data_IF_319098212398
#
_entry.id   IF_319098212398
#
_cell.length_a   1.000
_cell.length_b   1.000
_cell.length_c   1.000
_cell.angle_alpha   90.00
_cell.angle_beta   90.00
_cell.angle_gamma   90.00
#
_symmetry.space_group_name_H-M   'P 1'
#
loop_
_entity.id
_entity.type
_entity.pdbx_description
1 polymer ?
#
# COMPACT_ATOMS: atom_id res chain seq x y z
N UNK A 1 5.99 -51.09 62.24
CA UNK A 1 7.02 -50.67 60.70
C UNK A 1 6.62 -49.84 60.06
N UNK A 2 7.32 -48.64 59.88
CA UNK A 2 6.80 -47.85 58.76
C UNK A 2 5.84 -47.61 57.82
N UNK A 3 4.78 -46.94 58.30
CA UNK A 3 3.91 -46.39 57.04
C UNK A 3 3.72 -44.78 57.85
N UNK A 4 4.72 -44.25 57.19
CA UNK A 4 4.14 -42.65 56.71
C UNK A 4 5.55 -41.83 56.17
N UNK A 5 4.44 -41.27 55.22
CA UNK A 5 5.04 -39.85 53.98
C UNK A 5 5.99 -40.50 53.22
N UNK A 6 5.29 -40.32 51.68
CA UNK A 6 5.71 -39.12 50.83
C UNK A 6 4.56 -39.08 49.73
N UNK A 7 3.46 -38.30 50.06
CA UNK A 7 2.57 -37.55 48.97
C UNK A 7 2.60 -36.12 48.51
N UNK A 8 3.80 -35.73 48.92
CA UNK A 8 3.60 -33.92 49.12
C UNK A 8 4.44 -33.55 47.81
N UNK A 9 4.91 -34.27 46.47
CA UNK A 9 5.84 -33.74 45.19
C UNK A 9 5.33 -34.22 44.07
N UNK A 10 3.71 -34.03 44.13
CA UNK A 10 3.07 -33.93 42.57
C UNK A 10 2.06 -32.98 41.77
N UNK A 11 2.59 -31.72 42.66
CA UNK A 11 1.93 -30.84 42.47
C UNK A 11 2.64 -29.32 41.53
N UNK A 12 3.95 -29.39 41.47
CA UNK A 12 4.67 -28.49 40.73
C UNK A 12 4.94 -28.18 39.25
N UNK A 13 4.87 -29.33 38.65
CA UNK A 13 4.89 -29.58 37.37
C UNK A 13 3.90 -28.47 36.24
N UNK A 14 2.36 -28.84 36.60
CA UNK A 14 0.90 -28.54 36.89
C UNK A 14 0.46 -26.84 36.52
N UNK A 15 1.14 -26.21 37.77
CA UNK A 15 1.38 -24.90 37.89
C UNK A 15 2.21 -24.34 36.63
N UNK A 16 3.21 -24.88 36.46
CA UNK A 16 4.27 -24.61 35.75
C UNK A 16 4.05 -24.63 34.32
N UNK A 17 3.84 -25.99 34.11
CA UNK A 17 2.97 -26.07 32.40
C UNK A 17 1.70 -24.76 31.94
N UNK A 18 0.71 -24.83 33.38
CA UNK A 18 -0.19 -23.42 33.09
C UNK A 18 0.73 -21.95 32.69
N UNK A 19 1.62 -21.57 33.65
CA UNK A 19 2.52 -20.16 33.17
C UNK A 19 3.38 -20.54 32.17
N UNK A 20 3.77 -21.34 31.51
CA UNK A 20 3.95 -21.68 30.63
C UNK A 20 3.48 -21.02 29.60
N UNK A 21 2.07 -21.85 29.70
CA UNK A 21 1.49 -21.78 28.44
C UNK A 21 1.14 -20.03 28.63
N UNK A 22 0.55 -19.77 29.23
CA UNK A 22 0.07 -18.38 29.43
C UNK A 22 1.10 -17.48 29.03
N UNK A 23 2.48 -17.53 29.10
CA UNK A 23 3.45 -16.74 28.57
C UNK A 23 4.03 -16.71 26.79
N UNK A 24 3.59 -18.27 26.79
CA UNK A 24 3.50 -18.50 25.48
C UNK A 24 2.13 -17.48 24.72
N UNK A 25 1.01 -17.93 25.59
CA UNK A 25 0.00 -17.07 24.09
C UNK A 25 0.51 -15.24 24.88
N UNK A 26 0.97 -15.13 25.75
CA UNK A 26 1.10 -13.65 25.23
C UNK A 26 2.14 -13.16 24.33
N UNK A 27 3.19 -14.02 24.13
CA UNK A 27 4.02 -13.69 22.91
C UNK A 27 3.39 -13.75 22.09
N UNK A 28 2.88 -14.59 21.84
CA UNK A 28 1.77 -14.83 20.33
C UNK A 28 1.52 -13.96 20.16
N UNK A 29 0.29 -13.01 21.02
CA UNK A 29 -0.17 -12.22 21.10
C UNK A 29 0.78 -10.75 20.68
N UNK A 30 1.68 -10.57 21.29
CA UNK A 30 2.28 -9.69 21.18
C UNK A 30 3.16 -9.68 19.69
N UNK A 31 3.35 -11.06 19.12
CA UNK A 31 3.91 -10.95 17.77
C UNK A 31 2.92 -10.72 16.97
N UNK A 32 1.64 -11.11 16.81
CA UNK A 32 0.26 -10.39 15.91
C UNK A 32 0.28 -9.19 16.13
N UNK A 33 0.45 -8.46 17.60
CA UNK A 33 0.04 -6.83 17.73
C UNK A 33 1.01 -6.37 17.08
N UNK A 34 2.13 -6.83 16.41
CA UNK A 34 3.54 -5.84 15.93
C UNK A 34 3.34 -6.50 14.33
N UNK A 35 2.64 -7.59 14.24
CA UNK A 35 2.77 -7.51 12.39
C UNK A 35 1.34 -6.48 12.54
N UNK A 36 0.54 -6.81 12.88
CA UNK A 36 -0.91 -5.55 12.46
C UNK A 36 -0.24 -4.30 12.57
N UNK A 37 0.77 -3.81 13.49
CA UNK A 37 0.90 -2.47 13.88
C UNK A 37 2.06 -2.33 12.19
N UNK A 38 3.00 -3.20 12.19
CA UNK A 38 4.01 -2.90 10.82
C UNK A 38 3.55 -2.98 9.73
N UNK A 39 2.28 -3.92 9.02
CA UNK A 39 1.31 -3.73 8.10
C UNK A 39 0.76 -2.53 8.22
N UNK A 40 -0.18 -1.90 9.26
CA UNK A 40 -0.19 -0.51 9.33
C UNK A 40 0.24 0.69 9.30
N UNK A 41 1.77 0.44 8.72
CA UNK A 41 2.87 1.56 8.72
C UNK A 41 3.32 1.54 7.17
N UNK A 42 3.49 -0.28 6.63
CA UNK A 42 3.89 -0.70 5.49
C UNK A 42 2.87 0.40 4.42
N UNK A 43 1.69 -0.32 4.66
CA UNK A 43 0.69 -0.38 3.47
C UNK A 43 0.04 0.93 3.25
N UNK A 44 -0.50 1.12 1.77
CA UNK A 44 -0.59 2.41 1.36
C UNK A 44 -2.30 2.80 1.95
N UNK A 45 -2.54 3.55 3.30
CA UNK A 45 -4.25 3.52 3.08
C UNK A 45 -5.24 4.20 2.26
N UNK A 46 -5.26 3.22 1.37
CA UNK A 46 -5.94 3.79 0.08
C UNK A 46 -7.61 4.50 0.53
N UNK A 47 -7.98 4.92 1.40
CA UNK A 47 -8.86 5.54 2.44
C UNK A 47 -8.95 6.79 1.82
N UNK A 48 -7.94 7.50 2.69
CA UNK A 48 -7.30 8.52 3.13
C UNK A 48 -6.33 8.79 1.74
N UNK A 49 -6.06 7.82 0.76
CA UNK A 49 -5.30 8.60 0.00
C UNK A 49 -6.33 8.94 -1.53
N UNK A 50 -7.23 8.42 -1.84
CA UNK A 50 -8.21 8.67 -2.30
C UNK A 50 -9.62 9.42 -1.68
N UNK A 51 -9.29 10.21 -0.41
CA UNK A 51 -10.30 10.98 -0.06
C UNK A 51 -9.63 12.14 -0.39
N UNK A 52 -8.53 12.31 -0.14
CA UNK A 52 -7.13 13.65 -1.02
C UNK A 52 -7.45 13.43 -2.32
N UNK A 53 -7.21 12.46 -3.00
CA UNK A 53 -6.94 12.85 -4.51
C UNK A 53 -8.06 13.57 -4.92
N UNK A 54 -9.94 12.82 -4.77
CA UNK A 54 -10.84 13.03 -5.00
C UNK A 54 -11.40 14.65 -4.59
N UNK A 55 -10.80 15.39 -3.17
CA UNK A 55 -11.21 16.62 -2.49
C UNK A 55 -10.40 17.28 -3.63
N UNK A 56 -9.23 17.09 -4.15
CA UNK A 56 -8.28 17.70 -4.56
C UNK A 56 -8.15 18.09 -6.00
N UNK A 57 -8.83 17.10 -6.44
CA UNK A 57 -9.14 17.12 -8.43
C UNK A 57 -9.95 18.27 -8.65
N UNK A 58 -9.31 19.06 -9.85
CA UNK A 58 -9.07 20.05 -10.69
C UNK A 58 -10.55 19.64 -11.78
N UNK A 59 -10.60 21.13 -12.36
CA UNK A 59 -11.83 21.11 -13.58
C UNK A 59 -10.95 19.98 -14.46
N UNK A 60 -9.88 20.46 -14.76
CA UNK A 60 -9.08 19.65 -15.83
C UNK A 60 -7.72 19.78 -15.52
N UNK A 61 -6.85 19.26 -16.45
CA UNK A 61 -5.47 18.81 -16.09
C UNK A 61 -4.69 20.62 -15.99
N UNK A 62 -3.78 21.04 -15.36
CA UNK A 62 -2.87 21.92 -14.91
C UNK A 62 -1.53 21.65 -14.81
N UNK A 63 -1.49 20.25 -15.38
CA UNK A 63 0.30 19.68 -15.39
C UNK A 63 0.84 19.71 -14.01
N UNK A 64 0.23 19.63 -13.48
CA UNK A 64 0.91 19.25 -12.15
C UNK A 64 0.34 17.37 -11.37
N UNK A 65 0.22 16.67 -12.21
CA UNK A 65 -0.33 15.27 -12.02
C UNK A 65 0.61 14.71 -10.92
N UNK A 66 2.13 14.72 -11.15
CA UNK A 66 3.03 14.28 -9.64
C UNK A 66 2.76 15.13 -8.79
N UNK A 67 1.87 16.36 -8.53
CA UNK A 67 2.05 16.97 -7.05
C UNK A 67 0.90 16.48 -6.48
N UNK A 68 -0.21 16.22 -6.99
CA UNK A 68 -1.59 15.65 -7.06
C UNK A 68 -1.48 14.18 -6.08
N UNK A 69 -0.67 13.26 -7.24
CA UNK A 69 -0.60 11.82 -6.61
C UNK A 69 0.45 11.67 -5.57
N UNK A 70 1.52 13.15 -5.36
CA UNK A 70 2.65 13.09 -4.09
C UNK A 70 1.59 13.36 -2.71
N UNK A 71 0.85 14.12 -2.79
CA UNK A 71 -0.24 14.64 -1.97
C UNK A 71 -1.02 13.64 -1.65
N UNK A 72 -1.58 12.58 -2.49
CA UNK A 72 -2.71 11.68 -2.23
C UNK A 72 -1.20 10.19 -1.35
N UNK A 73 -0.60 10.38 -2.13
CA UNK A 73 0.67 8.92 -1.64
C UNK A 73 1.21 9.95 0.11
N UNK A 74 1.37 10.60 0.30
CA UNK A 74 1.48 11.46 1.52
C UNK A 74 0.46 11.01 2.56
N UNK A 75 -1.20 11.28 2.08
CA UNK A 75 -2.33 11.64 2.43
C UNK A 75 -2.71 9.81 3.19
N UNK A 76 -2.20 8.75 1.82
CA UNK A 76 -2.33 7.88 2.42
C UNK A 76 -1.04 6.72 3.11
N UNK A 77 -0.11 8.16 4.03
CA UNK A 77 0.62 7.52 4.68
C UNK A 77 2.09 6.91 4.67
N UNK A 78 1.88 7.17 3.03
CA UNK A 78 3.62 7.15 2.31
C UNK A 78 4.47 7.97 1.99
N UNK A 79 5.52 8.46 2.88
CA UNK A 79 6.39 9.72 2.79
C UNK A 79 7.20 9.30 1.90
N UNK A 80 6.71 10.34 0.33
CA UNK A 80 7.11 10.66 -0.31
C UNK A 80 8.14 11.84 -1.00
N UNK A 81 8.68 11.88 -1.94
CA UNK A 81 9.17 13.43 -2.42
C UNK A 81 8.48 13.66 -3.75
N UNK A 82 8.68 15.07 -4.28
CA UNK A 82 8.05 15.46 -5.36
C UNK A 82 9.37 15.16 -6.42
N UNK A 83 8.81 14.02 -7.66
CA UNK A 83 9.85 13.81 -8.62
C UNK A 83 8.69 14.16 -10.38
N UNK A 84 9.11 14.12 -11.02
CA UNK A 84 8.45 14.13 -12.57
C UNK A 84 7.83 12.61 -12.45
N UNK A 85 6.66 12.73 -12.93
CA UNK A 85 5.48 11.57 -13.17
C UNK A 85 6.37 10.46 -13.73
N UNK A 86 6.91 10.23 -14.16
CA UNK A 86 7.95 9.14 -15.05
C UNK A 86 8.59 8.12 -14.32
N UNK A 87 9.04 9.09 -12.98
CA UNK A 87 10.33 8.64 -12.20
C UNK A 87 9.75 7.84 -11.28
N UNK A 88 8.45 8.14 -10.60
CA UNK A 88 7.82 7.35 -9.92
C UNK A 88 7.81 6.33 -10.42
N UNK A 89 8.25 5.34 -11.18
CA UNK A 89 8.40 4.38 -11.34
C UNK A 89 9.04 2.68 -10.54
N UNK A 90 10.24 4.14 -10.36
CA UNK A 90 11.12 3.71 -9.23
C UNK A 90 10.79 3.90 -7.77
N UNK A 91 10.33 5.21 -7.70
CA UNK A 91 9.94 5.44 -6.08
C UNK A 91 8.57 4.63 -5.13
N UNK A 92 8.08 4.40 -6.80
CA UNK A 92 6.85 2.76 -6.17
C UNK A 92 7.27 1.64 -5.76
N UNK A 93 8.48 1.37 -6.70
CA UNK A 93 8.91 -0.05 -6.76
C UNK A 93 9.96 0.18 -5.08
N UNK A 94 10.88 0.80 -4.81
CA UNK A 94 11.29 0.82 -3.65
C UNK A 94 10.31 1.04 -1.99
N UNK A 95 9.08 1.24 -2.64
CA UNK A 95 8.30 1.81 -1.28
C UNK A 95 7.11 0.76 -1.42
N UNK A 96 7.38 -0.36 -0.91
CA UNK A 96 6.14 -1.62 -1.42
C UNK A 96 5.07 -1.61 -2.18
N UNK A 97 5.26 -1.06 -3.55
CA UNK A 97 4.57 -1.42 -5.17
C UNK A 97 5.03 -2.81 -5.59
N UNK A 98 3.72 -3.28 -5.96
CA UNK A 98 4.62 -4.55 -6.59
C UNK A 98 3.58 -4.13 -8.00
N UNK A 99 4.50 -4.66 -9.14
CA UNK A 99 4.00 -4.42 -10.55
C UNK A 99 2.86 -5.48 -10.79
N UNK A 100 1.59 -4.83 -11.24
CA UNK A 100 0.65 -5.77 -11.66
C UNK A 100 1.20 -6.49 -12.96
N UNK A 101 1.27 -7.66 -13.54
CA UNK A 101 2.51 -8.16 -14.54
C UNK A 101 1.48 -8.62 -15.62
N UNK A 102 0.18 -8.36 -15.61
CA UNK A 102 -0.55 -8.91 -17.12
C UNK A 102 -1.77 -8.01 -17.15
N UNK A 103 -1.61 -6.64 -18.20
CA UNK A 103 -2.74 -5.80 -18.34
C UNK A 103 -3.98 -5.99 -19.43
N UNK A 104 -3.94 -7.50 -20.03
CA UNK A 104 -4.52 -7.98 -21.05
C UNK A 104 -6.00 -7.94 -20.98
N UNK A 105 -6.50 -7.96 -19.33
CA UNK A 105 -7.66 -8.49 -19.18
C UNK A 105 -7.66 -7.52 -17.81
N UNK A 106 -6.97 -6.19 -17.70
CA UNK A 106 -7.03 -5.54 -16.37
C UNK A 106 -8.09 -4.94 -15.77
N UNK A 107 -8.73 -5.24 -15.08
CA UNK A 107 -9.54 -4.46 -14.15
C UNK A 107 -8.48 -3.60 -12.84
N UNK A 108 -9.29 -2.34 -13.16
CA UNK A 108 -8.14 -1.54 -12.33
C UNK A 108 -9.02 -1.65 -11.02
N UNK A 109 -7.85 -2.50 -9.65
CA UNK A 109 -7.98 -1.87 -8.08
C UNK A 109 -8.43 -0.64 -7.77
N UNK A 110 -8.79 -0.28 -6.70
CA UNK A 110 -8.72 1.19 -6.32
C UNK A 110 -7.85 0.95 -5.15
N UNK A 111 -6.79 1.95 -5.58
CA UNK A 111 -5.63 2.53 -5.08
C UNK A 111 -4.16 1.95 -5.98
N UNK A 112 -4.57 1.40 -7.30
CA UNK A 112 -3.93 1.32 -8.45
C UNK A 112 -2.88 2.73 -8.65
N UNK A 113 -1.75 2.07 -9.12
CA UNK A 113 -1.44 3.75 -9.39
C UNK A 113 -0.74 3.45 -11.04
N UNK A 114 -1.02 3.88 -11.72
CA UNK A 114 -0.23 4.04 -13.30
C UNK A 114 0.67 4.68 -13.44
N UNK A 115 2.00 4.65 -14.04
CA UNK A 115 2.81 5.15 -14.29
C UNK A 115 3.44 5.85 -15.97
N UNK A 116 2.87 6.99 -16.73
CA UNK A 116 3.39 6.51 -18.06
C UNK A 116 4.76 7.50 -18.54
N UNK A 117 5.34 6.61 -19.19
CA UNK A 117 6.55 7.63 -19.73
C UNK A 117 6.79 8.49 -20.30
N UNK A 118 7.74 9.27 -20.31
CA UNK A 118 8.17 10.72 -20.94
C UNK A 118 7.39 10.60 -22.57
N UNK A 119 6.92 11.65 -23.00
CA UNK A 119 6.21 11.61 -24.46
C UNK A 119 7.38 12.51 -25.20
N UNK A 120 6.99 13.12 -26.16
CA UNK A 120 7.22 14.58 -26.98
C UNK A 120 6.61 15.83 -26.42
N UNK A 121 4.98 14.85 -25.71
CA UNK A 121 4.23 16.40 -25.75
C UNK A 121 4.03 16.66 -24.01
N UNK A 122 4.49 15.40 -23.63
CA UNK A 122 4.70 15.13 -21.89
C UNK A 122 5.69 14.56 -21.32
N UNK A 123 7.06 15.54 -21.49
CA UNK A 123 8.42 15.32 -21.23
C UNK A 123 8.76 15.40 -19.38
N UNK A 124 7.21 15.03 -18.38
CA UNK A 124 7.26 15.12 -17.39
C UNK A 124 6.92 13.58 -17.52
N UNK A 125 6.08 13.01 -18.45
CA UNK A 125 5.42 11.40 -17.92
C UNK A 125 4.12 11.80 -17.37
N UNK A 126 3.28 11.15 -17.20
CA UNK A 126 1.98 11.15 -16.28
C UNK A 126 1.29 9.89 -15.52
N UNK A 127 1.01 10.46 -14.14
CA UNK A 127 0.70 9.79 -13.23
C UNK A 127 -0.48 10.08 -12.43
N UNK A 128 -1.77 8.92 -12.69
CA UNK A 128 -2.68 8.73 -11.76
C UNK A 128 -2.52 7.68 -10.87
N UNK A 129 -3.78 7.33 -10.18
CA UNK A 129 -4.18 7.32 -9.34
C UNK A 129 -5.85 6.45 -9.64
N UNK A 130 -6.44 5.07 -9.53
CA UNK A 130 -7.24 4.73 -9.40
C UNK A 130 -8.31 4.72 -8.19
N UNK A 131 -9.13 5.43 -8.21
CA UNK A 131 -10.10 6.05 -7.09
C UNK A 131 -11.29 5.01 -6.73
N UNK A 132 -11.49 3.75 -7.31
CA UNK A 132 -12.09 2.48 -7.32
C UNK A 132 -13.16 3.20 -8.34
N UNK A 133 -13.54 4.00 -9.13
CA UNK A 133 -14.39 4.53 -10.51
C UNK A 133 -13.79 5.34 -11.96
N UNK A 134 -12.90 5.84 -11.48
CA UNK A 134 -12.07 6.22 -12.37
C UNK A 134 -10.48 6.62 -12.12
N UNK A 135 -9.36 6.98 -13.47
CA UNK A 135 -8.43 7.37 -13.38
C UNK A 135 -8.24 8.96 -12.84
N UNK A 136 -7.29 9.30 -11.65
CA UNK A 136 -7.42 10.61 -10.82
C UNK A 136 -6.15 10.85 -11.01
N UNK A 137 -5.76 12.49 -11.50
CA UNK A 137 -4.52 12.57 -11.21
C UNK A 137 -4.37 14.15 -10.97
N UNK A 138 -3.97 15.13 -11.43
CA UNK A 138 -4.67 16.78 -11.25
C UNK A 138 -6.09 16.65 -11.51
N UNK A 139 -6.86 16.26 -11.86
CA UNK A 139 -7.86 16.25 -12.50
C UNK A 139 -8.56 14.69 -12.34
N UNK A 140 -10.07 14.51 -13.00
CA UNK A 140 -10.70 13.13 -12.85
C UNK A 140 -11.13 12.81 -14.38
N UNK A 141 -10.32 11.73 -14.53
CA UNK A 141 -9.88 11.32 -16.26
C UNK A 141 -10.78 10.62 -16.73
N UNK A 142 -11.30 10.72 -18.09
CA UNK A 142 -12.50 9.75 -18.69
C UNK A 142 -11.61 8.66 -19.14
N UNK A 143 -10.63 8.39 -18.83
CA UNK A 143 -9.59 7.33 -19.61
C UNK A 143 -8.45 7.00 -18.95
N UNK A 144 -7.89 6.01 -19.21
CA UNK A 144 -6.15 5.77 -18.76
C UNK A 144 -5.30 7.18 -19.58
N UNK A 145 -5.63 6.69 -20.68
CA UNK A 145 -4.68 7.74 -21.29
C UNK A 145 -5.43 9.18 -21.51
N UNK A 146 -4.82 9.72 -21.32
CA UNK A 146 -5.21 11.60 -21.12
C UNK A 146 -4.92 11.86 -22.33
N UNK A 147 -4.10 11.81 -23.34
CA UNK A 147 -4.00 12.26 -24.20
C UNK A 147 -3.67 11.12 -25.63
N UNK A 148 -3.78 11.05 -26.92
CA UNK A 148 -3.38 10.74 -28.13
C UNK A 148 -2.16 9.98 -27.88
N UNK A 149 -1.40 11.14 -27.47
CA UNK A 149 0.79 10.51 -27.74
C UNK A 149 0.71 9.65 -26.95
N UNK A 150 -0.29 9.03 -26.06
CA UNK A 150 0.00 7.76 -25.00
C UNK A 150 -0.39 6.44 -25.42
N UNK A 151 -1.45 6.76 -26.90
CA UNK A 151 -1.92 5.48 -27.02
C UNK A 151 -0.85 4.79 -27.70
N UNK A 152 -0.67 3.49 -26.79
CA UNK A 152 0.43 2.27 -27.35
C UNK A 152 1.53 2.41 -27.21
N UNK A 153 1.75 3.56 -26.62
CA UNK A 153 3.15 3.78 -25.47
C UNK A 153 2.92 3.15 -24.33
N UNK A 154 3.93 2.15 -23.46
CA UNK A 154 3.95 1.39 -22.80
C UNK A 154 3.49 1.89 -21.35
N UNK A 155 3.10 1.61 -20.45
CA UNK A 155 3.00 2.30 -19.19
C UNK A 155 2.92 0.99 -18.03
N UNK A 156 3.13 1.37 -17.30
CA UNK A 156 3.31 0.51 -15.53
C UNK A 156 2.50 0.94 -14.46
N UNK A 157 1.72 0.05 -13.97
CA UNK A 157 0.71 -0.08 -13.29
C UNK A 157 0.93 -0.48 -12.06
N UNK A 158 1.19 -0.04 -11.02
CA UNK A 158 1.58 0.15 -9.47
C UNK A 158 0.52 -0.45 -8.16
N UNK A 159 0.53 -1.39 -7.72
CA UNK A 159 -0.28 -2.01 -6.87
C UNK A 159 0.49 -2.38 -5.90
N UNK A 160 -0.26 -1.11 -3.83
CA UNK A 160 0.28 -1.36 -3.09
C UNK A 160 -0.57 -2.70 -2.63
N UNK A 161 0.30 -4.10 -2.22
CA UNK A 161 -0.14 -5.60 -1.99
C UNK A 161 0.22 -5.52 -0.65
N UNK A 162 -0.25 -6.27 0.34
CA UNK A 162 0.12 -6.93 1.46
C UNK A 162 1.23 -7.78 1.77
N UNK A 163 2.14 -7.60 1.93
CA UNK A 163 3.44 -8.68 1.96
C UNK A 163 3.53 -9.27 3.23
#
# INVERSE_FOLDING_TARGET
>A
MLFYENRKQRQPMKKSRKIIKRIAYCFLAIAILLNLIWNSITCLNIEPACEYINSHALEKSHGRAAWHVLGTLNAGGKDMILVPAWAYKYYLYISDFDYVEDYTNYDPEKGDIVVFPITWKHPLGHIAIWNGKQWVSDYKQKSIYIDEDYKGVEYIVYRNVFK
#
